data_IF_229993660485
#
_entry.id   IF_229993660485
#
_cell.length_a   1.000
_cell.length_b   1.000
_cell.length_c   1.000
_cell.angle_alpha   90.00
_cell.angle_beta   90.00
_cell.angle_gamma   90.00
#
_symmetry.space_group_name_H-M   'P 1'
#
loop_
_entity.id
_entity.type
_entity.pdbx_description
1 polymer ?
#
# COMPACT_ATOMS: atom_id res chain seq x y z
N UNK A 1 29.05 -58.11 80.22
CA UNK A 1 30.28 -58.03 78.86
C UNK A 1 29.42 -57.68 77.44
N UNK A 2 30.05 -56.68 76.46
CA UNK A 2 29.03 -57.02 75.60
C UNK A 2 27.70 -56.62 74.81
N UNK A 3 27.64 -56.17 74.19
CA UNK A 3 26.86 -55.83 72.91
C UNK A 3 25.47 -54.84 72.88
N UNK A 4 25.24 -53.97 72.40
CA UNK A 4 25.75 -53.42 71.18
C UNK A 4 24.81 -52.16 70.50
N UNK A 5 25.50 -50.75 70.13
CA UNK A 5 24.67 -49.94 70.03
C UNK A 5 23.61 -49.98 68.44
N UNK A 6 22.71 -49.74 67.57
CA UNK A 6 21.91 -49.84 67.01
C UNK A 6 21.60 -48.03 66.26
N UNK A 7 22.61 -47.21 65.49
CA UNK A 7 22.09 -45.77 65.59
C UNK A 7 21.23 -46.01 64.14
N UNK A 8 20.26 -44.71 64.34
CA UNK A 8 19.39 -44.46 63.24
C UNK A 8 19.98 -43.45 62.42
N UNK A 9 20.13 -44.19 61.23
CA UNK A 9 19.87 -43.23 60.09
C UNK A 9 18.58 -42.50 59.62
N UNK A 10 18.23 -41.17 59.86
CA UNK A 10 16.89 -40.74 58.74
C UNK A 10 17.44 -39.96 57.15
N UNK A 11 16.97 -40.26 56.66
CA UNK A 11 16.99 -40.03 55.05
C UNK A 11 16.24 -38.89 54.58
N UNK A 12 17.02 -37.91 54.15
CA UNK A 12 16.99 -36.62 53.42
C UNK A 12 16.02 -36.51 52.38
N UNK A 13 14.99 -36.41 52.06
CA UNK A 13 14.31 -36.22 50.77
C UNK A 13 14.47 -35.25 49.83
N UNK A 14 14.94 -35.10 48.81
CA UNK A 14 15.46 -34.27 48.08
C UNK A 14 14.25 -33.85 47.04
N UNK A 15 13.73 -33.01 47.08
CA UNK A 15 12.51 -32.43 45.95
C UNK A 15 13.19 -32.16 45.02
N UNK A 16 12.80 -32.69 43.34
CA UNK A 16 13.35 -32.24 41.97
C UNK A 16 12.60 -30.65 41.87
N UNK A 17 13.34 -29.95 41.60
CA UNK A 17 12.73 -28.88 40.95
C UNK A 17 12.06 -29.04 39.37
N UNK A 18 10.90 -29.04 39.12
CA UNK A 18 10.52 -28.80 37.80
C UNK A 18 11.10 -27.36 36.98
N UNK A 19 11.81 -27.47 35.91
CA UNK A 19 12.05 -26.45 35.33
C UNK A 19 11.20 -26.57 34.07
N UNK A 20 10.05 -25.36 34.25
CA UNK A 20 9.18 -24.74 33.49
C UNK A 20 10.20 -23.95 32.13
N UNK A 21 10.51 -24.65 31.36
CA UNK A 21 10.65 -24.08 29.52
C UNK A 21 9.93 -22.77 29.40
N UNK A 22 9.93 -21.76 29.63
CA UNK A 22 9.66 -20.35 28.93
C UNK A 22 10.20 -20.52 27.54
N UNK A 23 9.17 -20.74 26.75
CA UNK A 23 8.72 -20.62 25.27
C UNK A 23 8.95 -19.41 24.86
N UNK A 24 10.05 -18.20 24.81
CA UNK A 24 10.44 -16.80 24.53
C UNK A 24 9.71 -17.19 22.96
N UNK A 25 8.71 -16.45 22.55
CA UNK A 25 8.19 -16.33 21.18
C UNK A 25 9.34 -14.76 20.31
N UNK A 26 10.31 -15.56 19.46
CA UNK A 26 11.24 -14.42 19.04
C UNK A 26 10.74 -14.10 18.46
N UNK A 27 10.69 -12.69 18.06
CA UNK A 27 9.96 -11.86 16.87
C UNK A 27 10.70 -12.94 15.31
N UNK A 28 9.22 -12.68 14.82
CA UNK A 28 9.24 -13.58 13.51
C UNK A 28 10.36 -12.09 12.47
N UNK A 29 11.52 -13.09 11.79
CA UNK A 29 11.99 -12.37 10.89
C UNK A 29 11.17 -12.13 9.54
N UNK A 30 11.16 -11.06 8.82
CA UNK A 30 10.67 -10.52 7.61
C UNK A 30 11.26 -12.28 6.85
N UNK A 31 10.57 -11.93 6.07
CA UNK A 31 10.16 -13.46 4.86
C UNK A 31 10.27 -12.63 3.91
N UNK A 32 11.26 -12.51 2.88
CA UNK A 32 10.57 -12.21 1.06
C UNK A 32 10.09 -13.58 0.47
N UNK A 33 8.35 -13.51 -0.20
CA UNK A 33 8.13 -14.34 -0.93
C UNK A 33 8.06 -13.81 -2.36
N UNK A 34 8.32 -14.55 -3.64
CA UNK A 34 8.14 -14.33 -4.46
C UNK A 34 6.32 -14.45 -4.92
N UNK A 35 5.63 -13.57 -5.21
CA UNK A 35 4.40 -13.94 -6.03
C UNK A 35 3.92 -14.66 -7.11
N UNK A 36 2.98 -15.99 -6.77
CA UNK A 36 2.90 -16.76 -8.12
C UNK A 36 1.93 -16.04 -9.56
N UNK A 37 3.34 -16.27 -10.58
CA UNK A 37 2.66 -16.07 -11.87
C UNK A 37 3.03 -14.63 -12.04
N UNK A 38 3.43 -13.66 -11.11
CA UNK A 38 4.01 -12.30 -11.35
C UNK A 38 5.61 -12.19 -11.01
N UNK A 39 6.00 -11.37 -11.57
CA UNK A 39 7.78 -11.21 -11.22
C UNK A 39 7.44 -9.58 -10.00
N UNK A 40 7.10 -10.20 -8.91
CA UNK A 40 6.55 -9.17 -7.58
C UNK A 40 7.38 -10.07 -6.62
N UNK A 41 8.24 -9.33 -5.61
CA UNK A 41 8.64 -9.76 -4.54
C UNK A 41 7.68 -9.03 -3.08
N UNK A 42 7.22 -9.95 -2.40
CA UNK A 42 6.85 -9.42 -1.12
C UNK A 42 7.80 -9.52 0.02
N UNK A 43 7.98 -8.84 1.04
CA UNK A 43 8.99 -9.06 2.04
C UNK A 43 7.93 -8.49 3.01
N UNK A 44 7.56 -9.25 4.33
CA UNK A 44 6.91 -9.35 5.29
C UNK A 44 6.98 -10.12 6.29
N UNK A 45 6.49 -9.90 7.55
CA UNK A 45 6.81 -10.96 9.15
C UNK A 45 5.05 -11.58 8.56
N UNK A 46 4.20 -11.16 8.26
CA UNK A 46 2.89 -12.12 8.03
C UNK A 46 2.61 -12.70 6.66
N UNK A 47 2.69 -14.09 6.77
CA UNK A 47 2.48 -15.06 5.76
C UNK A 47 1.07 -14.62 5.09
N UNK A 48 -0.03 -14.47 6.15
CA UNK A 48 -1.25 -14.22 5.33
C UNK A 48 -1.52 -12.52 4.59
N UNK A 49 -0.52 -11.81 5.16
CA UNK A 49 -0.63 -10.45 4.05
C UNK A 49 0.71 -10.56 3.25
N UNK A 50 1.35 -11.84 2.85
CA UNK A 50 1.93 -11.94 1.60
C UNK A 50 1.20 -12.55 0.53
N UNK A 51 0.54 -13.23 1.05
CA UNK A 51 -0.60 -14.00 0.13
C UNK A 51 -1.42 -12.34 -0.37
N UNK A 52 -2.20 -12.01 0.57
CA UNK A 52 -2.73 -10.89 0.48
C UNK A 52 -2.22 -9.76 -0.64
N UNK A 53 -1.14 -9.19 -0.57
CA UNK A 53 -0.19 -8.28 -1.05
C UNK A 53 0.21 -8.67 -2.93
N UNK A 54 0.41 -9.97 -2.96
CA UNK A 54 0.54 -10.42 -3.75
C UNK A 54 -1.17 -10.99 -5.14
N UNK A 55 -2.08 -11.38 -4.38
CA UNK A 55 -3.32 -10.69 -4.98
C UNK A 55 -3.81 -9.38 -5.50
N UNK A 56 -3.73 -8.24 -4.45
CA UNK A 56 -3.62 -6.73 -5.07
C UNK A 56 -2.46 -6.55 -5.55
N UNK A 57 -1.23 -6.84 -5.88
CA UNK A 57 -0.46 -6.56 -7.07
C UNK A 57 -1.31 -7.36 -8.57
N UNK A 58 -1.40 -8.44 -8.46
CA UNK A 58 -1.80 -9.26 -9.34
C UNK A 58 -3.50 -8.23 -10.25
N UNK A 59 -4.20 -7.90 -9.34
CA UNK A 59 -5.46 -7.39 -9.70
C UNK A 59 -5.31 -5.92 -10.49
N UNK A 60 -3.94 -5.67 -9.65
CA UNK A 60 -3.05 -3.99 -10.52
C UNK A 60 -2.61 -4.29 -11.70
N UNK A 61 -1.79 -5.15 -12.04
CA UNK A 61 -1.59 -5.81 -13.09
C UNK A 61 -2.80 -5.84 -13.95
N UNK A 62 -3.88 -6.53 -13.80
CA UNK A 62 -5.16 -6.62 -14.75
C UNK A 62 -5.59 -5.50 -14.46
N UNK A 63 -5.73 -4.50 -14.13
CA UNK A 63 -6.03 -3.12 -14.40
C UNK A 63 -4.92 -2.56 -15.34
N UNK A 64 -4.06 -2.71 -15.14
CA UNK A 64 -3.15 -1.59 -16.28
C UNK A 64 -3.25 -2.41 -17.51
N UNK A 65 -3.48 -4.00 -17.77
CA UNK A 65 -3.67 -4.50 -18.58
C UNK A 65 -4.91 -4.39 -19.69
N UNK A 66 -6.26 -4.06 -18.88
CA UNK A 66 -7.71 -3.45 -19.03
C UNK A 66 -7.18 -2.29 -20.01
N UNK A 67 -6.23 -1.73 -19.81
CA UNK A 67 -5.89 -0.75 -21.10
C UNK A 67 -4.38 -0.59 -22.12
N UNK A 68 -4.15 -1.62 -22.27
CA UNK A 68 -3.12 -2.17 -23.28
C UNK A 68 -1.57 -2.16 -22.38
N UNK A 69 -2.08 -2.01 -21.09
CA UNK A 69 -0.64 -1.42 -20.16
C UNK A 69 -0.07 -2.56 -19.11
N UNK A 70 1.57 -2.98 -19.65
CA UNK A 70 2.09 -4.15 -18.71
C UNK A 70 3.46 -3.40 -17.75
N UNK A 71 3.03 -3.74 -16.86
CA UNK A 71 4.35 -3.39 -15.66
C UNK A 71 5.68 -4.25 -15.91
N UNK A 72 6.50 -3.89 -16.81
CA UNK A 72 7.30 -4.92 -17.32
C UNK A 72 8.50 -4.94 -16.57
N UNK A 73 8.76 -4.39 -15.38
CA UNK A 73 10.18 -5.13 -13.97
C UNK A 73 9.67 -5.43 -13.07
N UNK A 74 10.52 -6.18 -12.37
CA UNK A 74 10.76 -6.80 -11.05
C UNK A 74 10.51 -5.97 -10.18
N UNK A 75 9.12 -5.97 -9.60
CA UNK A 75 8.90 -4.73 -8.57
C UNK A 75 8.94 -5.51 -6.86
N UNK A 76 9.79 -4.83 -6.01
CA UNK A 76 9.76 -5.22 -4.44
C UNK A 76 8.69 -4.29 -3.79
N UNK A 77 7.95 -5.09 -2.68
CA UNK A 77 6.75 -4.65 -2.28
C UNK A 77 7.16 -4.93 -0.27
N UNK A 78 7.87 -3.99 0.17
CA UNK A 78 7.95 -4.17 1.63
C UNK A 78 6.56 -4.02 2.43
N UNK A 79 6.33 -4.62 3.23
CA UNK A 79 5.34 -4.17 4.38
C UNK A 79 5.79 -4.05 5.78
N UNK A 80 5.51 -2.90 5.93
CA UNK A 80 5.78 -2.30 7.15
C UNK A 80 4.83 -1.78 8.10
N UNK A 81 5.34 -1.68 9.64
CA UNK A 81 3.95 -0.43 10.69
C UNK A 81 4.48 0.63 10.48
N UNK A 82 6.04 1.14 10.13
CA UNK A 82 6.12 2.35 10.08
C UNK A 82 6.39 3.05 8.94
N UNK A 83 6.24 4.18 8.19
CA UNK A 83 6.79 4.91 7.44
C UNK A 83 7.36 6.23 7.83
N UNK A 84 8.34 6.85 7.13
CA UNK A 84 8.90 8.37 7.19
C UNK A 84 9.38 9.02 5.34
N UNK A 85 8.75 9.97 5.01
CA UNK A 85 7.48 10.58 5.86
C UNK A 85 6.45 9.89 6.24
N UNK A 86 5.34 10.50 7.24
CA UNK A 86 4.17 9.72 7.52
C UNK A 86 3.34 9.83 5.97
N UNK A 87 3.75 8.26 5.23
CA UNK A 87 2.39 8.14 4.02
C UNK A 87 1.79 7.17 4.27
N UNK A 88 1.16 6.63 3.81
CA UNK A 88 0.12 5.55 3.99
C UNK A 88 1.68 4.18 2.69
N UNK A 89 2.07 4.39 1.54
CA UNK A 89 2.27 3.68 1.06
C UNK A 89 3.79 4.89 0.00
N UNK A 90 4.59 4.47 -0.23
CA UNK A 90 5.84 5.21 -0.86
C UNK A 90 6.20 4.38 -1.91
N UNK A 91 6.12 4.69 -3.30
CA UNK A 91 7.78 4.07 -4.52
C UNK A 91 8.32 4.74 -4.50
N UNK A 92 9.63 3.97 -4.44
CA UNK A 92 10.55 4.61 -4.56
C UNK A 92 11.41 4.81 -6.01
N UNK A 93 11.58 5.73 -6.65
CA UNK A 93 11.64 6.05 -8.12
C UNK A 93 12.58 5.72 -8.88
N UNK A 94 12.90 4.90 -9.95
CA UNK A 94 14.15 4.01 -10.45
C UNK A 94 14.55 3.02 -9.34
N UNK A 95 14.15 2.70 -8.22
CA UNK A 95 14.41 1.28 -7.48
C UNK A 95 13.52 0.14 -7.77
N UNK A 96 12.49 0.38 -8.28
CA UNK A 96 11.20 -0.53 -8.45
C UNK A 96 11.02 -1.13 -7.25
N UNK A 97 11.14 -0.81 -5.89
CA UNK A 97 10.45 -0.40 -4.47
C UNK A 97 9.25 0.10 -4.22
N UNK A 98 8.35 -0.54 -3.83
CA UNK A 98 7.47 -0.19 -3.19
C UNK A 98 7.58 -0.04 -1.39
N UNK A 99 7.37 0.62 -0.84
CA UNK A 99 7.08 0.39 1.02
C UNK A 99 5.58 0.74 1.02
N UNK A 100 4.66 -0.34 1.66
CA UNK A 100 3.11 0.21 2.43
C UNK A 100 3.64 -0.43 4.00
N UNK A 101 2.20 0.43 4.48
CA UNK A 101 1.91 0.42 5.86
C UNK A 101 1.11 -1.02 5.63
N UNK A 102 0.85 -1.75 6.87
CA UNK A 102 0.34 -3.07 7.31
C UNK A 102 -1.18 -2.67 7.29
N UNK A 103 -2.09 -3.48 7.19
CA UNK A 103 -3.75 -2.77 7.79
C UNK A 103 -3.87 -2.61 8.61
N UNK A 104 -3.38 -2.67 9.86
CA UNK A 104 -2.97 -2.58 11.33
C UNK A 104 -2.40 -1.39 11.35
N UNK A 105 -1.27 -0.63 10.33
CA UNK A 105 -1.06 0.61 10.61
C UNK A 105 -1.59 1.56 10.12
N UNK A 106 -2.32 1.41 8.81
CA UNK A 106 -3.32 1.79 7.61
C UNK A 106 -4.56 2.37 8.97
N UNK A 107 -5.23 1.77 9.69
CA UNK A 107 -6.17 2.15 10.51
C UNK A 107 -5.74 3.14 11.22
N UNK A 108 -4.53 3.20 12.06
CA UNK A 108 -4.07 3.93 13.06
C UNK A 108 -3.57 5.78 12.61
N UNK A 109 -2.92 4.95 11.57
CA UNK A 109 -2.39 6.45 10.57
C UNK A 109 -3.28 7.12 9.91
N UNK A 110 -4.18 6.74 9.16
CA UNK A 110 -5.05 7.35 8.32
C UNK A 110 -5.91 8.47 9.18
N UNK A 111 -5.69 9.74 8.33
CA UNK A 111 -7.08 10.80 8.74
C UNK A 111 -8.23 10.24 9.48
N UNK A 112 -8.87 10.37 10.13
CA UNK A 112 -10.49 10.18 10.16
C UNK A 112 -10.96 10.73 9.37
N UNK A 113 -10.71 11.81 9.30
CA UNK A 113 -11.72 12.96 8.44
C UNK A 113 -11.63 12.70 7.21
N UNK A 114 -10.73 11.94 6.56
CA UNK A 114 -10.73 11.83 5.01
C UNK A 114 -11.37 11.33 4.55
N UNK A 115 -11.18 11.72 2.72
CA UNK A 115 -12.28 10.45 2.13
C UNK A 115 -12.36 9.39 1.94
N UNK A 116 -11.26 8.87 2.47
CA UNK A 116 -11.32 7.46 2.58
C UNK A 116 -11.80 6.78 3.98
N UNK A 117 -11.70 7.63 4.91
CA UNK A 117 -12.19 7.48 6.36
C UNK A 117 -13.36 6.23 6.86
N UNK A 118 -13.69 5.77 6.14
CA UNK A 118 -15.08 4.64 5.93
C UNK A 118 -14.90 3.75 5.10
N UNK A 119 -13.52 3.27 4.61
CA UNK A 119 -12.94 2.32 3.65
C UNK A 119 -12.46 1.51 5.02
N UNK A 120 -12.80 0.14 5.10
CA UNK A 120 -11.92 -1.14 6.20
C UNK A 120 -10.66 -0.78 5.66
N UNK A 121 -9.82 -1.08 6.54
CA UNK A 121 -8.28 -1.22 6.63
C UNK A 121 -7.79 -2.02 5.22
N UNK A 122 -8.01 -3.23 5.28
CA UNK A 122 -7.64 -3.96 4.61
C UNK A 122 -7.73 -3.68 3.05
N UNK A 123 -9.12 -2.99 2.74
CA UNK A 123 -9.70 -2.65 1.31
C UNK A 123 -9.30 -1.36 1.03
N UNK A 124 -8.51 -0.88 2.02
CA UNK A 124 -7.87 0.98 1.83
C UNK A 124 -6.24 0.03 1.10
N UNK A 125 -5.55 -0.98 1.95
CA UNK A 125 -4.43 -1.37 2.19
C UNK A 125 -4.42 -2.02 0.31
N UNK A 126 -5.35 -3.15 -0.39
CA UNK A 126 -5.27 -3.15 -1.50
C UNK A 126 -5.26 -2.07 -2.59
N UNK A 127 -6.10 -1.18 -2.20
CA UNK A 127 -5.75 0.27 -3.26
C UNK A 127 -4.93 0.92 -2.94
N UNK A 128 -4.18 1.22 -1.85
CA UNK A 128 -2.84 1.78 -1.70
C UNK A 128 -1.65 0.98 -2.54
N UNK A 129 -1.72 -0.37 -2.58
CA UNK A 129 -0.79 -1.10 -3.36
C UNK A 129 -0.61 -0.82 -4.93
N UNK A 130 -2.57 -0.68 -5.43
CA UNK A 130 -2.39 -0.52 -6.85
C UNK A 130 -2.08 1.26 -7.33
N UNK A 131 -2.29 2.14 -5.53
CA UNK A 131 -2.08 3.50 -5.51
C UNK A 131 -0.17 3.56 -6.26
N UNK A 132 0.61 2.88 -5.43
CA UNK A 132 2.33 2.49 -5.82
C UNK A 132 2.19 1.76 -7.24
N UNK A 133 1.92 1.00 -7.09
CA UNK A 133 2.12 0.10 -8.96
C UNK A 133 2.39 1.06 -10.02
N UNK A 134 0.89 1.78 -9.46
CA UNK A 134 0.74 3.20 -10.78
C UNK A 134 1.45 3.93 -11.09
N UNK A 135 2.38 4.59 -9.69
CA UNK A 135 3.70 5.05 -9.73
C UNK A 135 4.62 4.38 -10.41
N UNK A 136 4.74 3.29 -10.33
CA UNK A 136 5.82 1.93 -10.87
C UNK A 136 5.39 2.16 -12.62
N UNK A 137 4.36 1.95 -12.53
CA UNK A 137 3.64 2.24 -14.37
C UNK A 137 4.62 3.75 -14.91
N UNK A 138 4.29 4.30 -14.22
CA UNK A 138 4.84 5.94 -14.78
C UNK A 138 5.98 6.30 -14.54
N UNK A 139 6.98 5.65 -14.15
CA UNK A 139 8.62 5.73 -13.80
C UNK A 139 8.94 6.20 -14.70
N UNK A 140 8.89 5.48 -16.24
CA UNK A 140 9.13 5.27 -16.99
C UNK A 140 8.83 6.82 -18.02
N UNK A 141 7.71 7.35 -17.58
CA UNK A 141 7.43 8.52 -18.53
C UNK A 141 7.68 9.72 -18.69
N UNK A 142 8.43 10.32 -19.95
CA UNK A 142 8.80 11.19 -20.51
C UNK A 142 8.47 12.38 -19.32
N UNK A 143 8.86 13.56 -18.67
CA UNK A 143 8.31 14.47 -17.77
C UNK A 143 8.88 15.66 -18.50
N UNK A 144 9.00 16.90 -18.57
CA UNK A 144 9.02 17.93 -19.60
C UNK A 144 9.60 19.01 -18.50
N UNK A 145 9.01 18.78 -16.98
CA UNK A 145 9.26 19.43 -15.94
C UNK A 145 10.39 18.72 -14.96
N UNK A 146 11.19 19.54 -13.63
CA UNK A 146 11.99 18.78 -13.00
C UNK A 146 11.13 17.21 -12.36
N UNK A 147 10.16 17.46 -12.17
CA UNK A 147 9.29 16.66 -11.18
C UNK A 147 7.63 16.67 -11.93
N UNK A 148 7.13 15.83 -12.23
CA UNK A 148 5.59 15.75 -12.52
C UNK A 148 4.95 14.58 -11.81
N UNK A 149 4.77 15.27 -10.27
CA UNK A 149 4.20 14.93 -9.07
C UNK A 149 2.39 14.91 -9.05
N UNK A 150 2.06 16.12 -9.71
CA UNK A 150 0.59 16.00 -9.90
C UNK A 150 -0.09 15.14 -11.13
N UNK A 151 0.91 14.98 -11.97
CA UNK A 151 0.63 13.96 -12.83
C UNK A 151 0.34 12.50 -12.55
N UNK A 152 1.54 11.94 -12.00
CA UNK A 152 1.56 10.81 -11.46
C UNK A 152 0.37 10.26 -10.48
N UNK A 153 0.46 11.67 -9.65
CA UNK A 153 -0.67 11.55 -8.49
C UNK A 153 -2.15 11.33 -9.17
N UNK A 154 -2.55 11.92 -10.11
CA UNK A 154 -3.59 12.05 -10.50
C UNK A 154 -3.98 10.76 -11.53
N UNK A 155 -2.95 9.95 -11.95
CA UNK A 155 -3.31 8.62 -12.55
C UNK A 155 -3.38 7.74 -11.03
N UNK A 156 -2.38 7.67 -10.10
CA UNK A 156 -2.17 6.69 -9.19
C UNK A 156 -3.78 7.15 -7.94
N UNK A 157 -4.37 8.07 -8.02
CA UNK A 157 -5.38 8.43 -7.04
C UNK A 157 -6.47 8.05 -7.76
N UNK A 158 -6.96 8.32 -9.21
CA UNK A 158 -7.62 7.76 -9.98
C UNK A 158 -7.33 6.08 -9.94
N UNK A 159 -7.04 5.79 -10.44
CA UNK A 159 -7.00 4.24 -10.29
C UNK A 159 -7.61 3.71 -8.75
N UNK A 160 -6.44 4.19 -7.35
CA UNK A 160 -6.74 4.04 -6.42
C UNK A 160 -8.49 4.11 -5.93
N UNK A 161 -9.18 4.72 -6.61
CA UNK A 161 -10.44 5.05 -6.43
C UNK A 161 -11.15 3.99 -6.81
N UNK A 162 -11.61 3.82 -8.02
CA UNK A 162 -11.84 2.79 -9.27
C UNK A 162 -11.70 1.43 -8.64
N UNK A 163 -10.63 1.05 -8.26
CA UNK A 163 -10.37 -0.30 -7.43
C UNK A 163 -11.10 -0.62 -6.21
N UNK A 164 -12.17 0.51 -5.34
CA UNK A 164 -12.76 0.19 -4.18
C UNK A 164 -13.84 -0.47 -4.91
N UNK A 165 -14.78 -0.92 -4.00
CA UNK A 165 -15.74 -2.15 -4.47
C UNK A 165 -16.87 -0.75 -4.55
N UNK A 166 -17.63 -1.01 -5.15
CA UNK A 166 -19.22 -0.12 -5.06
C UNK A 166 -19.34 0.81 -4.42
N UNK A 167 -19.82 -0.33 -3.14
CA UNK A 167 -19.80 0.15 -1.31
C UNK A 167 -18.52 1.47 -1.39
N UNK A 168 -17.99 1.00 -1.27
CA UNK A 168 -16.59 1.86 -0.56
C UNK A 168 -16.54 3.53 -1.56
N UNK A 169 -17.09 3.09 -2.71
CA UNK A 169 -16.84 4.23 -3.50
C UNK A 169 -17.65 5.19 -3.63
N UNK A 170 -19.34 4.80 -3.33
CA UNK A 170 -20.48 5.26 -3.32
C UNK A 170 -20.38 6.70 -2.49
N UNK A 171 -19.86 6.63 -1.43
CA UNK A 171 -19.60 8.04 -0.46
C UNK A 171 -18.88 9.06 -0.81
N UNK A 172 -17.70 8.14 -1.36
CA UNK A 172 -16.79 9.56 -1.88
C UNK A 172 -17.42 9.90 -3.66
N UNK A 173 -18.33 8.68 -4.20
CA UNK A 173 -19.06 9.89 -5.45
C UNK A 173 -20.11 10.45 -4.94
N UNK A 174 -20.75 10.50 -3.70
CA UNK A 174 -21.56 11.46 -2.87
C UNK A 174 -21.21 12.79 -2.54
N UNK A 175 -19.70 13.05 -2.58
CA UNK A 175 -19.18 14.33 -2.17
C UNK A 175 -19.19 14.99 -3.47
N UNK A 176 -19.50 14.82 -4.57
CA UNK A 176 -18.98 15.62 -5.96
C UNK A 176 -20.49 15.43 -6.55
N UNK A 177 -20.82 16.42 -7.45
CA UNK A 177 -21.35 16.81 -8.43
C UNK A 177 -20.80 16.31 -10.23
N UNK A 178 -20.71 14.67 -10.64
CA UNK A 178 -19.79 14.54 -11.59
C UNK A 178 -20.57 14.77 -12.60
N UNK A 179 -21.80 15.39 -12.87
CA UNK A 179 -22.34 16.16 -13.85
C UNK A 179 -21.27 17.33 -14.38
N UNK A 180 -20.93 17.89 -13.26
CA UNK A 180 -20.17 19.27 -13.15
C UNK A 180 -18.50 18.67 -13.97
N UNK A 181 -18.44 19.36 -15.24
CA UNK A 181 -17.02 19.18 -15.62
C UNK A 181 -16.38 19.60 -14.52
N UNK A 182 -14.91 18.72 -14.41
CA UNK A 182 -14.01 18.96 -13.49
C UNK A 182 -13.07 19.63 -14.40
N UNK A 183 -12.80 20.93 -14.47
CA UNK A 183 -11.57 21.97 -15.24
C UNK A 183 -9.77 21.29 -15.00
N UNK A 184 -8.95 21.12 -15.75
CA UNK A 184 -7.80 21.01 -15.59
C UNK A 184 -7.44 21.22 -14.74
N UNK A 185 -7.15 22.71 -14.47
CA UNK A 185 -7.06 23.26 -13.51
C UNK A 185 -6.90 23.11 -11.99
N UNK A 186 -7.56 22.31 -11.71
CA UNK A 186 -8.44 21.43 -10.65
C UNK A 186 -7.56 21.09 -10.64
N UNK A 187 -7.00 20.15 -10.99
CA UNK A 187 -5.66 18.87 -11.07
C UNK A 187 -4.07 19.64 -11.19
N UNK A 188 -3.53 19.97 -10.06
CA UNK A 188 -2.10 20.77 -9.63
C UNK A 188 -1.44 20.41 -8.57
N UNK A 189 -0.29 20.70 -8.40
CA UNK A 189 0.52 20.11 -7.37
C UNK A 189 0.54 21.25 -5.66
N UNK A 190 -0.31 22.18 -6.01
CA UNK A 190 -0.57 22.73 -4.97
C UNK A 190 -1.69 22.62 -4.42
N UNK A 191 -3.14 22.14 -5.61
CA UNK A 191 -4.23 21.67 -4.59
C UNK A 191 -3.82 20.10 -4.38
N UNK A 192 -2.88 19.51 -4.63
CA UNK A 192 -2.22 18.17 -4.03
C UNK A 192 -1.72 18.53 -2.23
N UNK A 193 -0.87 19.47 -2.23
CA UNK A 193 0.09 19.64 -0.83
C UNK A 193 -0.98 20.34 -0.35
N UNK A 194 -2.49 21.07 -0.33
CA UNK A 194 -3.07 21.33 0.38
C UNK A 194 -4.36 21.48 0.42
N UNK A 195 -4.63 20.43 -0.21
CA UNK A 195 -5.83 20.02 -0.50
C UNK A 195 -5.96 18.26 -1.11
N UNK A 196 -5.06 17.44 -0.02
CA UNK A 196 -5.12 16.01 -0.82
C UNK A 196 -6.07 15.17 -1.30
N UNK A 197 -7.30 15.15 -0.42
CA UNK A 197 -9.03 14.44 -0.71
C UNK A 197 -9.14 15.56 -1.53
N UNK A 198 -9.30 16.67 -1.60
CA UNK A 198 -9.89 17.53 -2.85
C UNK A 198 -9.51 17.35 -4.58
N UNK A 199 -7.84 17.00 -4.38
CA UNK A 199 -7.13 16.28 -5.33
C UNK A 199 -7.67 15.42 -6.05
N UNK A 200 -7.47 14.19 -4.76
CA UNK A 200 -8.25 12.73 -5.36
C UNK A 200 -9.61 12.96 -5.75
N UNK A 201 -10.45 13.54 -5.58
CA UNK A 201 -11.48 13.33 -5.65
C UNK A 201 -11.84 14.16 -7.57
N UNK A 202 -11.11 15.21 -7.45
CA UNK A 202 -10.95 15.71 -9.11
C UNK A 202 -10.40 15.31 -10.02
N UNK A 203 -9.43 13.88 -9.77
CA UNK A 203 -8.45 13.34 -9.91
C UNK A 203 -9.50 12.02 -10.91
N UNK A 204 -10.63 11.98 -10.12
CA UNK A 204 -11.10 10.21 -10.11
C UNK A 204 -11.98 10.83 -11.16
N UNK A 205 -12.90 11.94 -10.88
CA UNK A 205 -13.81 12.61 -11.48
C UNK A 205 -13.87 12.77 -13.19
N UNK A 206 -12.48 13.70 -13.15
CA UNK A 206 -11.96 14.12 -14.24
C UNK A 206 -11.36 12.96 -15.29
N UNK A 207 -10.89 11.91 -14.94
CA UNK A 207 -10.94 10.75 -15.61
C UNK A 207 -12.28 9.96 -15.94
N UNK A 208 -12.90 10.04 -15.02
CA UNK A 208 -14.33 9.12 -15.52
C UNK A 208 -15.05 10.20 -16.07
N UNK A 209 -15.08 11.15 -16.46
CA UNK A 209 -15.73 12.20 -17.24
C UNK A 209 -14.77 12.21 -18.54
N UNK A 210 -14.48 11.20 -19.05
CA UNK A 210 -13.25 10.98 -20.06
C UNK A 210 -13.73 9.76 -20.88
N UNK A 211 -14.70 10.46 -22.58
CA UNK A 211 -14.71 9.58 -23.25
C UNK A 211 -14.35 8.54 -23.70
N UNK A 212 -12.97 8.25 -24.00
CA UNK A 212 -12.06 7.04 -23.83
C UNK A 212 -10.72 7.40 -22.67
N UNK A 213 -11.00 7.02 -21.65
CA UNK A 213 -10.32 6.21 -20.62
C UNK A 213 -9.41 5.90 -20.88
N UNK A 214 -8.95 4.83 -21.54
CA UNK A 214 -7.88 4.74 -21.62
C UNK A 214 -6.89 5.42 -22.48
N UNK A 215 -7.83 5.78 -24.01
CA UNK A 215 -6.39 7.01 -24.89
C UNK A 215 -5.76 8.02 -24.20
N UNK A 216 -6.69 8.20 -22.90
CA UNK A 216 -6.34 9.41 -21.51
C UNK A 216 -5.13 9.07 -21.04
N UNK A 217 -5.39 7.77 -20.62
CA UNK A 217 -4.30 6.64 -19.77
C UNK A 217 -2.99 6.82 -20.68
N UNK A 218 -2.65 6.47 -22.16
CA UNK A 218 -1.80 6.14 -22.72
C UNK A 218 -1.25 7.80 -23.20
N UNK A 219 -1.97 8.72 -23.49
CA UNK A 219 -1.45 10.03 -23.64
C UNK A 219 -0.89 10.52 -22.17
N UNK A 220 -0.79 10.47 -21.12
CA UNK A 220 0.00 10.47 -19.82
C UNK A 220 1.02 9.33 -19.96
N UNK A 221 0.62 8.28 -20.03
CA UNK A 221 2.16 7.54 -19.89
C UNK A 221 3.10 7.54 -21.04
N UNK A 222 2.80 8.10 -22.07
CA UNK A 222 3.73 8.20 -23.47
C UNK A 222 4.49 10.01 -22.76
N UNK A 223 3.69 10.70 -21.74
CA UNK A 223 4.44 11.82 -21.87
C UNK A 223 3.68 13.14 -22.29
N UNK A 224 2.22 12.89 -23.24
CA UNK A 224 1.67 14.06 -23.99
C UNK A 224 0.56 14.80 -22.99
N UNK A 225 -0.05 14.15 -21.94
CA UNK A 225 -0.59 14.66 -21.19
C UNK A 225 0.16 14.79 -19.64
N UNK A 226 0.40 16.32 -19.35
CA UNK A 226 1.00 16.53 -18.11
C UNK A 226 0.16 17.57 -17.40
N UNK A 227 0.01 17.42 -16.25
CA UNK A 227 -0.51 18.90 -15.18
C UNK A 227 0.30 19.66 -14.67
N UNK A 228 1.52 19.15 -14.65
CA UNK A 228 2.39 19.87 -13.74
C UNK A 228 2.87 20.81 -14.45
N UNK A 229 3.37 22.17 -14.25
CA UNK A 229 4.08 23.19 -15.05
C UNK A 229 5.16 24.37 -14.35
N UNK A 230 5.79 24.46 -14.99
CA UNK A 230 7.24 25.30 -14.21
C UNK A 230 6.99 26.31 -13.25
N UNK A 231 7.15 25.85 -12.08
CA UNK A 231 7.07 26.95 -11.28
C UNK A 231 8.06 28.01 -11.58
N UNK A 232 7.32 29.48 -11.33
CA UNK A 232 7.38 30.73 -11.74
C UNK A 232 8.87 30.57 -10.78
#
# INVERSE_FOLDING_TARGET
MGRGGSARRKSTGGAAPALAALLWALPGTASETLCPGIDIRVTTQDVGLAGRTCRAAGAAIETFAACGHSLDTGLSITILDRLDPVCLGLFHCGTDRIEVLSPAAIATTRRPDGIFAHVPAERMFDSIVLHEMTHALYDGTPCPFRHCVATSEYLAYAFQIDALSPEDRAPIAARMDLAQPVKRDAINAMLLMLAPDRFALNAWAHLEQRADRCAWIDGILQGGIVFDHALP
#
